data_IF_287350763580
#
_entry.id   IF_287350763580
#
_cell.length_a   1.000
_cell.length_b   1.000
_cell.length_c   1.000
_cell.angle_alpha   90.00
_cell.angle_beta   90.00
_cell.angle_gamma   90.00
#
_symmetry.space_group_name_H-M   'P 1'
#
loop_
_entity.id
_entity.type
_entity.pdbx_description
1 polymer ?
#
# COMPACT_ATOMS: atom_id res chain seq x y z
N UNK A 1 23.23 18.79 7.18
CA UNK A 1 22.27 18.85 6.05
C UNK A 1 23.10 19.55 4.93
N UNK A 2 24.08 19.68 4.45
CA UNK A 2 25.05 20.51 3.39
C UNK A 2 24.51 21.89 2.85
N UNK A 3 24.86 22.73 2.95
CA UNK A 3 24.08 24.12 2.27
C UNK A 3 24.46 24.27 0.30
N UNK A 4 23.71 23.84 0.01
CA UNK A 4 23.68 24.14 -1.81
C UNK A 4 24.55 25.29 -2.20
N UNK A 5 25.56 24.59 -3.06
CA UNK A 5 26.53 25.81 -3.94
C UNK A 5 25.87 26.90 -4.21
N UNK A 6 26.63 28.07 -4.55
CA UNK A 6 26.58 29.03 -5.44
C UNK A 6 25.62 28.66 -6.21
N UNK A 7 26.01 27.81 -6.95
CA UNK A 7 25.73 27.58 -8.50
C UNK A 7 24.32 26.48 -8.55
N UNK A 8 24.05 25.31 -7.56
CA UNK A 8 23.07 24.98 -7.40
C UNK A 8 22.04 26.16 -7.11
N UNK A 9 21.88 27.07 -6.15
CA UNK A 9 20.91 28.23 -6.09
C UNK A 9 20.81 28.64 -7.18
N UNK A 10 21.64 29.23 -8.35
CA UNK A 10 21.47 29.63 -9.44
C UNK A 10 20.48 28.79 -10.25
N UNK A 11 20.45 27.25 -10.33
CA UNK A 11 20.32 27.22 -11.13
C UNK A 11 18.39 26.43 -10.74
N UNK A 12 18.33 26.40 -9.20
CA UNK A 12 17.32 26.09 -8.79
C UNK A 12 16.30 27.44 -8.88
N UNK A 13 17.06 28.49 -8.86
CA UNK A 13 16.16 29.86 -8.92
C UNK A 13 15.94 30.19 -10.72
N UNK A 14 16.46 29.82 -11.77
CA UNK A 14 16.02 29.43 -13.04
C UNK A 14 15.04 28.49 -13.44
N UNK A 15 15.18 27.65 -12.83
CA UNK A 15 13.78 26.50 -12.67
C UNK A 15 12.32 26.53 -11.89
N UNK A 16 12.64 27.67 -11.25
CA UNK A 16 10.86 28.17 -10.53
C UNK A 16 10.91 29.42 -10.82
N UNK A 17 11.60 29.84 -11.84
CA UNK A 17 11.00 31.05 -13.03
C UNK A 17 10.85 30.26 -14.41
N UNK A 18 11.16 29.40 -14.58
CA UNK A 18 10.53 28.47 -16.23
C UNK A 18 8.91 28.24 -16.15
N UNK A 19 8.50 28.88 -17.16
CA UNK A 19 7.07 28.66 -16.99
C UNK A 19 6.12 26.89 -17.86
N UNK A 20 5.49 27.04 -17.48
CA UNK A 20 4.77 25.76 -17.31
C UNK A 20 4.78 24.77 -18.69
N UNK A 21 4.94 25.69 -20.09
CA UNK A 21 4.74 25.57 -21.27
C UNK A 21 6.07 25.01 -21.84
N UNK A 22 7.20 25.52 -21.13
CA UNK A 22 8.72 25.03 -21.71
C UNK A 22 8.80 23.86 -20.58
N UNK A 23 8.12 22.97 -19.82
CA UNK A 23 8.71 21.75 -18.83
C UNK A 23 8.69 20.57 -20.26
N UNK A 24 9.99 19.99 -20.03
CA UNK A 24 10.12 18.93 -21.15
C UNK A 24 9.28 17.85 -20.11
N UNK A 25 8.35 16.83 -20.80
CA UNK A 25 7.87 15.66 -20.56
C UNK A 25 8.16 14.90 -21.23
N UNK A 26 9.21 14.27 -22.03
CA UNK A 26 9.08 13.79 -22.72
C UNK A 26 9.80 12.39 -22.41
N UNK A 27 10.66 12.25 -21.14
CA UNK A 27 10.57 11.00 -20.40
C UNK A 27 9.64 10.56 -19.36
N UNK A 28 8.74 11.46 -18.75
CA UNK A 28 7.36 10.93 -18.48
C UNK A 28 6.11 11.35 -18.90
N UNK A 29 5.98 10.85 -19.52
CA UNK A 29 4.88 11.91 -20.76
C UNK A 29 3.55 11.21 -19.57
N UNK A 30 2.44 11.82 -19.63
CA UNK A 30 1.12 11.72 -18.43
C UNK A 30 0.49 10.89 -19.04
N UNK A 31 0.28 10.28 -18.18
CA UNK A 31 -0.83 8.68 -17.84
C UNK A 31 -1.94 9.25 -17.98
N UNK A 32 -2.73 9.22 -19.15
CA UNK A 32 -4.37 8.91 -19.02
C UNK A 32 -5.14 7.87 -19.15
N UNK A 33 -4.87 6.86 -19.65
CA UNK A 33 -5.19 5.60 -19.12
C UNK A 33 -5.09 4.91 -17.86
N UNK A 34 -5.96 4.74 -17.18
CA UNK A 34 -6.15 4.51 -15.48
C UNK A 34 -6.58 3.01 -15.33
N UNK A 35 -7.19 2.43 -16.82
CA UNK A 35 -8.22 0.90 -16.52
C UNK A 35 -6.97 0.09 -16.30
N UNK A 36 -5.55 0.39 -16.38
CA UNK A 36 -4.39 -0.88 -15.34
C UNK A 36 -3.86 -0.18 -14.02
N UNK A 37 -5.04 -0.12 -13.52
CA UNK A 37 -4.18 1.16 -12.56
C UNK A 37 -4.84 -0.16 -10.97
N UNK A 38 -3.97 -0.43 -10.46
CA UNK A 38 -4.06 -0.99 -8.95
C UNK A 38 -4.28 -0.05 -8.00
N UNK A 39 -5.15 -0.14 -7.42
CA UNK A 39 -5.62 0.80 -6.28
C UNK A 39 -4.94 -0.37 -5.03
N UNK A 40 -3.69 0.35 -3.88
CA UNK A 40 -3.38 -0.23 -2.86
C UNK A 40 -2.28 -1.23 -3.11
N UNK A 41 -1.56 -1.32 -4.18
CA UNK A 41 -0.32 -2.40 -4.39
C UNK A 41 0.08 -2.39 -4.02
N UNK A 42 0.48 -1.38 -3.22
CA UNK A 42 1.82 -1.09 -1.76
C UNK A 42 1.27 -1.41 -0.57
N UNK A 43 -0.23 -1.70 -0.09
CA UNK A 43 -0.89 -1.61 1.27
C UNK A 43 -0.49 -2.53 1.63
N UNK A 44 0.46 -2.55 3.12
CA UNK A 44 0.20 -3.24 3.58
C UNK A 44 0.11 -3.02 4.84
N UNK A 45 -1.18 -4.39 5.54
CA UNK A 45 -1.94 -4.51 6.78
C UNK A 45 -0.86 -4.04 8.09
N UNK A 46 -0.71 -3.14 8.79
CA UNK A 46 -0.29 -3.26 9.85
C UNK A 46 -0.56 -4.19 10.66
N UNK A 47 0.03 -4.92 11.73
CA UNK A 47 0.03 -6.46 12.09
C UNK A 47 -0.14 -6.21 13.46
N UNK A 48 -1.03 -6.21 14.57
CA UNK A 48 -0.72 -5.54 15.80
C UNK A 48 -0.98 -7.26 16.59
N UNK A 49 0.54 -7.66 17.28
CA UNK A 49 -0.21 -8.68 18.27
C UNK A 49 -0.90 -8.55 19.10
N UNK A 50 -1.72 -9.67 19.39
CA UNK A 50 -2.79 -10.26 20.46
C UNK A 50 -2.68 -11.48 20.51
N UNK A 51 -3.20 -11.28 22.19
CA UNK A 51 -3.06 -12.64 22.53
C UNK A 51 -4.79 -13.36 22.77
N UNK A 52 -5.10 -14.18 21.93
CA UNK A 52 -6.87 -14.63 21.75
C UNK A 52 -6.49 -16.23 22.25
N UNK A 53 -7.97 -16.67 22.90
CA UNK A 53 -8.61 -18.17 23.38
C UNK A 53 -9.36 -18.06 21.74
N UNK A 54 -8.65 -19.59 21.03
CA UNK A 54 -9.39 -20.04 20.56
C UNK A 54 -10.16 -21.74 21.06
N UNK A 55 -11.17 -22.03 20.55
CA UNK A 55 -10.96 -24.06 20.93
C UNK A 55 -10.33 -24.73 20.20
N UNK A 56 -9.84 -26.05 21.34
CA UNK A 56 -9.20 -26.66 20.79
C UNK A 56 -9.05 -27.51 19.63
N UNK A 57 -10.29 -27.66 18.89
CA UNK A 57 -10.63 -28.42 18.05
C UNK A 57 -10.47 -27.52 16.92
N UNK A 58 -10.62 -26.25 16.75
CA UNK A 58 -10.39 -25.25 15.91
C UNK A 58 -9.00 -24.87 15.40
N UNK A 59 -8.09 -25.06 16.79
CA UNK A 59 -6.68 -25.18 16.46
C UNK A 59 -6.48 -26.33 16.02
N UNK A 60 -6.55 -27.20 16.62
CA UNK A 60 -6.14 -28.87 15.71
C UNK A 60 -6.94 -28.89 14.38
N UNK A 61 -7.45 -28.61 14.13
CA UNK A 61 -7.55 -28.71 12.42
C UNK A 61 -7.18 -27.82 11.58
N UNK A 62 -6.52 -26.34 12.12
CA UNK A 62 -6.21 -25.18 11.85
C UNK A 62 -3.98 -25.87 11.49
N UNK A 63 -3.93 -26.47 12.33
CA UNK A 63 -2.66 -26.97 12.47
C UNK A 63 -2.40 -28.00 11.82
N UNK A 64 -3.69 -28.77 11.41
CA UNK A 64 -3.64 -30.18 10.79
C UNK A 64 -3.38 -30.12 9.15
N UNK A 65 -3.20 -28.53 8.72
CA UNK A 65 -3.75 -28.46 7.53
C UNK A 65 -1.87 -27.70 7.39
N UNK A 66 -0.99 -27.66 8.11
CA UNK A 66 0.69 -27.68 8.01
C UNK A 66 0.93 -26.28 8.45
N UNK A 67 1.98 -26.24 8.25
CA UNK A 67 2.51 -24.71 8.45
C UNK A 67 2.23 -23.40 7.72
N UNK A 68 2.19 -22.15 8.87
CA UNK A 68 1.33 -20.49 8.57
C UNK A 68 -0.13 -21.21 9.24
N UNK A 69 -0.93 -21.82 9.75
CA UNK A 69 -1.97 -21.76 10.62
C UNK A 69 -2.68 -20.22 11.26
N UNK A 70 -1.12 -19.84 11.56
CA UNK A 70 -1.71 -18.20 12.50
C UNK A 70 -1.96 -17.21 11.61
N UNK A 71 -0.97 -17.54 10.11
CA UNK A 71 -1.40 -16.51 8.58
C UNK A 71 -2.79 -16.96 8.38
N UNK A 72 -3.14 -18.32 7.98
CA UNK A 72 -4.85 -18.65 7.81
C UNK A 72 -5.62 -17.97 8.59
N UNK A 73 -5.71 -18.02 10.53
CA UNK A 73 -6.68 -17.31 10.78
C UNK A 73 -6.79 -15.80 10.61
N UNK A 74 -5.58 -14.70 10.64
CA UNK A 74 -5.45 -13.78 9.97
C UNK A 74 -6.47 -13.51 8.55
N UNK A 75 -6.10 -14.28 7.52
CA UNK A 75 -6.83 -14.63 5.80
C UNK A 75 -8.50 -14.62 6.67
N UNK A 76 -8.84 -15.62 7.86
CA UNK A 76 -10.33 -16.34 7.40
C UNK A 76 -10.78 -14.93 8.47
N UNK A 77 -10.29 -14.11 9.30
CA UNK A 77 -11.10 -12.79 9.89
C UNK A 77 -11.19 -11.53 8.85
N UNK A 78 -10.36 -12.02 7.85
CA UNK A 78 -10.64 -10.80 7.08
C UNK A 78 -11.42 -11.15 5.95
N UNK A 79 -11.43 -12.12 5.25
CA UNK A 79 -12.54 -12.57 4.68
C UNK A 79 -13.95 -12.22 5.48
N UNK A 80 -13.85 -12.48 5.90
CA UNK A 80 -15.35 -12.11 6.93
C UNK A 80 -15.44 -11.14 7.35
N UNK A 81 -14.36 -9.97 7.86
CA UNK A 81 -15.08 -9.05 7.95
C UNK A 81 -15.25 -8.06 6.41
N UNK A 82 -14.58 -8.66 5.59
CA UNK A 82 -14.59 -7.71 4.30
C UNK A 82 -16.24 -8.24 3.48
N UNK A 83 -16.40 -9.44 3.56
CA UNK A 83 -18.20 -9.79 3.47
C UNK A 83 -19.23 -8.84 4.53
N UNK A 84 -18.81 -8.54 5.52
CA UNK A 84 -20.06 -8.48 6.38
C UNK A 84 -19.72 -6.78 5.84
N UNK A 85 -19.05 -6.20 5.40
CA UNK A 85 -18.67 -4.65 5.21
C UNK A 85 -19.00 -4.32 3.78
N UNK A 86 -19.12 -5.35 3.00
CA UNK A 86 -19.86 -5.44 1.38
C UNK A 86 -21.64 -5.10 1.82
N UNK A 87 -21.79 -6.42 2.87
CA UNK A 87 -23.34 -6.40 2.92
C UNK A 87 -24.36 -5.11 3.74
N UNK A 88 -23.05 -4.28 4.18
CA UNK A 88 -23.81 -2.71 5.22
C UNK A 88 -23.40 -1.79 4.26
N UNK A 89 -22.87 -1.94 2.84
CA UNK A 89 -22.87 -0.88 1.64
C UNK A 89 -24.23 -1.03 0.71
N UNK A 90 -24.47 -2.22 0.84
CA UNK A 90 -25.38 -2.71 -0.25
C UNK A 90 -27.16 -2.25 1.13
#
# INVERSE_FOLDING_TARGET
MSKASRQQKKELAALAALRADKIDFSDAPEVRDWSRAVVGKFYRPVKKSLTIRLDADVLAWLKAQGRGYQTRINKLLRAAMEGRSRRRRA
#
